data_IF_027702677187
#
_entry.id   IF_027702677187
#
_cell.length_a   1.000
_cell.length_b   1.000
_cell.length_c   1.000
_cell.angle_alpha   90.00
_cell.angle_beta   90.00
_cell.angle_gamma   90.00
#
_symmetry.space_group_name_H-M   'P 1'
#
loop_
_entity.id
_entity.type
_entity.pdbx_description
1 polymer ?
#
# COMPACT_ATOMS: atom_id res chain seq x y z
N UNK A 1 0.80 -13.25 -13.36
CA UNK A 1 1.89 -12.69 -14.44
C UNK A 1 2.00 -11.62 -14.17
N UNK A 2 2.73 -10.45 -14.01
CA UNK A 2 1.70 -9.08 -14.30
C UNK A 2 2.68 -8.51 -15.30
N UNK A 3 1.17 -7.95 -16.17
CA UNK A 3 1.51 -8.02 -17.27
C UNK A 3 2.04 -6.43 -18.03
N UNK A 4 2.76 -6.16 -18.94
CA UNK A 4 3.25 -5.03 -19.13
C UNK A 4 3.02 -4.37 -20.68
N UNK A 5 3.04 -3.10 -21.14
CA UNK A 5 2.17 -2.79 -21.77
C UNK A 5 3.08 -1.53 -22.06
N UNK A 6 3.44 -0.93 -23.66
CA UNK A 6 3.57 0.59 -23.72
C UNK A 6 2.45 1.68 -23.77
N UNK A 7 2.94 3.11 -23.62
CA UNK A 7 1.77 3.95 -23.79
C UNK A 7 1.27 3.78 -25.02
N UNK A 8 1.58 3.70 -25.76
CA UNK A 8 1.08 3.69 -27.23
C UNK A 8 -0.09 2.58 -27.47
N UNK A 9 0.52 1.29 -27.04
CA UNK A 9 -0.31 0.44 -26.67
C UNK A 9 -1.81 0.54 -25.67
N UNK A 10 -1.92 0.70 -24.40
CA UNK A 10 -3.00 1.55 -23.73
C UNK A 10 -3.52 2.02 -24.72
N UNK A 11 -3.02 3.50 -24.92
CA UNK A 11 -3.80 4.94 -25.39
C UNK A 11 -4.45 4.14 -26.60
N UNK A 12 -4.24 2.80 -27.45
CA UNK A 12 -5.02 2.28 -28.85
C UNK A 12 -6.32 1.52 -27.51
N UNK A 13 -5.78 0.81 -26.94
CA UNK A 13 -7.25 -0.13 -25.91
C UNK A 13 -6.86 0.20 -24.63
N UNK A 14 -7.37 1.22 -24.62
CA UNK A 14 -7.50 1.67 -22.88
C UNK A 14 -9.35 1.78 -23.00
N UNK A 15 -10.42 1.91 -23.42
CA UNK A 15 -11.38 1.08 -23.81
C UNK A 15 -11.62 0.43 -22.98
N UNK A 16 -11.12 -1.27 -23.43
CA UNK A 16 -11.16 -2.42 -23.30
C UNK A 16 -10.19 -2.84 -22.38
N UNK A 17 -9.24 -2.04 -21.96
CA UNK A 17 -8.49 -2.61 -20.57
C UNK A 17 -9.16 -1.90 -19.41
N UNK A 18 -10.06 -0.76 -19.62
CA UNK A 18 -10.55 -0.32 -18.12
C UNK A 18 -11.56 -1.60 -17.68
N UNK A 19 -11.77 -2.29 -18.55
CA UNK A 19 -13.30 -2.52 -18.07
C UNK A 19 -13.11 -4.45 -18.22
N UNK A 20 -11.46 -4.48 -18.53
CA UNK A 20 -11.26 -6.44 -18.36
C UNK A 20 -10.19 -6.41 -17.52
N UNK A 21 -9.59 -5.00 -16.92
CA UNK A 21 -8.40 -5.11 -16.08
C UNK A 21 -8.71 -6.16 -15.10
N UNK A 22 -7.79 -7.59 -15.31
CA UNK A 22 -7.89 -8.65 -14.52
C UNK A 22 -6.47 -8.99 -13.41
N UNK A 23 -5.60 -8.56 -14.60
CA UNK A 23 -4.24 -8.15 -13.24
C UNK A 23 -3.60 -6.29 -13.62
N UNK A 24 -2.58 -6.18 -12.51
CA UNK A 24 -2.15 -5.21 -12.95
C UNK A 24 -1.25 -5.29 -13.62
N UNK A 25 -0.93 -3.70 -14.39
CA UNK A 25 -0.42 -3.44 -16.16
C UNK A 25 0.64 -2.73 -15.79
N UNK A 26 1.36 -3.34 -15.78
CA UNK A 26 3.01 -1.99 -15.98
C UNK A 26 2.87 -1.52 -17.58
N UNK A 27 2.35 -0.19 -17.55
CA UNK A 27 3.03 0.81 -18.62
C UNK A 27 4.08 1.71 -18.72
N UNK A 28 4.63 1.48 -19.90
CA UNK A 28 6.12 1.50 -20.45
C UNK A 28 6.08 2.35 -20.88
N UNK A 29 7.39 3.57 -21.25
CA UNK A 29 7.56 4.62 -22.03
C UNK A 29 9.08 4.55 -22.45
N UNK A 30 9.21 4.12 -23.59
CA UNK A 30 10.82 4.30 -23.68
C UNK A 30 11.45 3.06 -23.24
N UNK A 31 11.05 2.03 -22.62
CA UNK A 31 11.66 0.46 -22.18
C UNK A 31 11.63 0.76 -20.43
N UNK A 32 10.91 1.92 -20.00
CA UNK A 32 11.47 2.50 -18.57
C UNK A 32 9.27 2.48 -18.01
N UNK A 33 8.86 1.72 -16.88
CA UNK A 33 7.94 1.66 -16.04
C UNK A 33 7.80 3.23 -16.11
N UNK A 34 6.60 3.72 -16.03
CA UNK A 34 5.64 4.71 -15.82
C UNK A 34 4.92 4.93 -14.72
N UNK A 35 3.72 3.75 -14.76
CA UNK A 35 2.80 3.96 -14.13
C UNK A 35 2.67 2.62 -14.25
N UNK A 36 1.21 2.16 -13.12
CA UNK A 36 0.66 0.63 -13.32
C UNK A 36 -0.78 1.35 -13.49
N UNK A 37 -1.33 0.49 -14.13
CA UNK A 37 -2.89 0.24 -14.33
C UNK A 37 -3.56 -0.99 -13.42
N UNK A 38 -4.22 -0.51 -12.65
CA UNK A 38 -4.82 -1.24 -11.31
C UNK A 38 -6.14 -0.85 -11.62
N UNK A 39 -6.63 -2.14 -11.03
CA UNK A 39 -8.52 -2.18 -10.77
C UNK A 39 -8.41 -0.99 -9.60
N UNK A 40 -10.19 -0.70 -9.08
CA UNK A 40 -9.88 0.73 -8.02
C UNK A 40 -10.05 -0.49 -6.51
N UNK A 41 -10.63 -1.35 -6.67
CA UNK A 41 -10.58 -2.58 -5.55
C UNK A 41 -9.43 -2.76 -4.68
N UNK A 42 -8.46 -3.74 -5.95
CA UNK A 42 -7.09 -3.67 -5.40
C UNK A 42 -6.13 -2.70 -4.66
N UNK A 43 -6.41 -1.26 -5.78
CA UNK A 43 -5.45 0.01 -5.71
C UNK A 43 -5.95 0.07 -3.86
N UNK A 44 -7.39 0.25 -3.69
CA UNK A 44 -8.11 0.19 -1.86
C UNK A 44 -7.69 -0.71 -0.94
N UNK A 45 -8.22 -1.79 -1.42
CA UNK A 45 -7.38 -2.91 -0.85
C UNK A 45 -5.83 -2.89 -0.55
N UNK A 46 -4.36 -2.88 -0.97
CA UNK A 46 -3.45 -1.97 -0.89
C UNK A 46 -3.16 -1.16 0.08
N UNK A 47 -4.00 0.05 -0.50
CA UNK A 47 -3.86 0.94 0.77
C UNK A 47 -4.60 0.65 2.46
N UNK A 48 -5.11 -0.01 2.29
CA UNK A 48 -5.96 -0.25 3.95
C UNK A 48 -4.80 -1.56 4.19
N UNK A 49 -4.35 -2.15 3.46
CA UNK A 49 -3.38 -2.85 4.06
C UNK A 49 -1.95 -2.15 4.36
N UNK A 50 -1.65 -1.26 3.44
CA UNK A 50 -0.49 -0.36 3.97
C UNK A 50 -0.54 0.81 4.96
N UNK A 51 -2.29 1.21 5.36
CA UNK A 51 -2.57 2.01 6.56
C UNK A 51 -2.82 1.12 7.90
N UNK A 52 -3.51 -0.22 7.54
CA UNK A 52 -3.80 -1.23 8.69
C UNK A 52 -2.26 -1.50 9.18
N UNK A 53 -0.84 -1.32 8.56
CA UNK A 53 0.26 -1.95 9.05
C UNK A 53 0.82 -0.60 9.46
N UNK A 54 0.47 0.47 9.27
CA UNK A 54 0.95 1.89 9.71
C UNK A 54 0.65 2.00 11.11
N UNK A 55 -1.04 1.28 11.41
CA UNK A 55 -1.34 1.33 12.94
C UNK A 55 -0.73 0.83 13.85
N UNK A 56 -0.47 -0.37 13.15
CA UNK A 56 -0.12 -1.65 14.39
C UNK A 56 1.60 -1.34 14.48
N UNK A 57 2.60 -0.75 13.40
CA UNK A 57 3.26 -0.36 13.71
C UNK A 57 3.69 0.98 15.09
N UNK A 58 2.61 1.88 14.91
CA UNK A 58 2.70 2.92 15.24
C UNK A 58 1.87 2.32 17.20
N UNK A 59 1.30 1.64 17.21
CA UNK A 59 0.76 1.21 18.41
C UNK A 59 2.06 0.12 19.37
N UNK A 60 2.64 -0.47 18.26
CA UNK A 60 4.06 -1.23 18.78
C UNK A 60 4.97 -0.30 19.43
N UNK A 61 4.93 0.90 18.67
CA UNK A 61 6.21 1.76 19.10
C UNK A 61 5.77 2.47 20.80
N UNK A 62 4.34 3.04 20.41
CA UNK A 62 3.52 3.34 21.65
C UNK A 62 3.98 2.31 22.63
N UNK A 63 3.46 1.42 22.67
CA UNK A 63 3.71 0.36 24.09
C UNK A 63 5.25 -0.08 24.69
N UNK A 64 6.40 0.42 23.37
CA UNK A 64 7.54 0.23 23.98
C UNK A 64 8.06 1.22 24.64
N UNK A 65 7.63 2.42 24.72
CA UNK A 65 7.32 3.76 25.51
C UNK A 65 6.67 4.04 26.92
N UNK A 66 6.24 3.04 27.46
CA UNK A 66 5.24 2.84 28.64
C UNK A 66 6.61 2.81 29.79
N UNK A 67 7.04 3.66 30.67
CA UNK A 67 8.04 3.65 31.56
C UNK A 67 7.66 2.49 32.86
N UNK A 68 7.99 1.13 33.04
CA UNK A 68 7.81 0.55 34.31
C UNK A 68 7.50 0.82 35.23
N UNK A 69 5.91 0.98 35.82
CA UNK A 69 5.37 1.79 37.27
C UNK A 69 6.00 1.14 38.07
N UNK A 70 7.01 0.81 38.47
CA UNK A 70 7.68 0.64 39.89
C UNK A 70 8.57 1.91 40.79
N UNK A 71 7.98 3.19 41.20
CA UNK A 71 8.12 3.38 42.49
C UNK A 71 6.63 3.60 42.40
N UNK A 72 6.13 3.44 43.40
CA UNK A 72 5.10 4.29 44.37
C UNK A 72 5.04 2.96 45.63
N UNK A 73 6.38 3.18 46.54
CA UNK A 73 6.36 2.12 47.29
C UNK A 73 7.34 2.38 48.43
N UNK A 74 6.59 2.94 49.93
CA UNK A 74 7.49 3.77 50.72
C UNK A 74 7.02 5.43 50.14
N UNK A 75 6.61 5.97 50.72
CA UNK A 75 6.36 6.23 52.23
C UNK A 75 5.40 7.08 52.82
N UNK A 76 4.79 6.57 53.61
CA UNK A 76 3.77 6.85 54.84
C UNK A 76 3.80 6.15 55.99
N UNK A 77 4.58 6.29 57.10
CA UNK A 77 4.78 5.94 58.32
C UNK A 77 3.98 7.55 59.25
#
# INVERSE_FOLDING_TARGET
>A
MSNTMSVSEVRRTLGSLITELTEPTFVTWRGQVKAVLLDIGDYNAMLDQLQGRSTSAAARSAAAHEPPKDHLRAERG
#
